data_IF_443930873972
#
_entry.id   IF_443930873972
#
_cell.length_a   1.000
_cell.length_b   1.000
_cell.length_c   1.000
_cell.angle_alpha   90.00
_cell.angle_beta   90.00
_cell.angle_gamma   90.00
#
_symmetry.space_group_name_H-M   'P 1'
#
loop_
_entity.id
_entity.type
_entity.pdbx_description
1 polymer ?
#
# COMPACT_ATOMS: atom_id res chain seq x y z
N UNK A 1 -18.82 18.51 -5.76
CA UNK A 1 -18.17 18.17 -7.43
C UNK A 1 -17.31 18.69 -7.67
N UNK A 2 -15.84 18.76 -7.73
CA UNK A 2 -15.39 19.89 -8.57
C UNK A 2 -15.33 19.84 -9.96
N UNK A 3 -14.97 18.26 -10.22
CA UNK A 3 -14.99 18.18 -11.60
C UNK A 3 -14.85 16.59 -11.82
N UNK A 4 -15.56 16.02 -12.89
CA UNK A 4 -14.96 14.20 -13.08
C UNK A 4 -14.21 14.06 -14.45
N UNK A 5 -13.54 12.59 -14.61
CA UNK A 5 -12.96 12.88 -15.51
C UNK A 5 -13.17 11.44 -16.38
N UNK A 6 -13.00 11.66 -17.51
CA UNK A 6 -13.49 10.36 -18.62
C UNK A 6 -12.27 9.94 -19.23
N UNK A 7 -12.06 8.82 -19.77
CA UNK A 7 -11.25 8.45 -20.72
C UNK A 7 -11.84 9.20 -22.23
N UNK A 8 -10.36 9.65 -22.66
CA UNK A 8 -10.25 10.70 -23.42
C UNK A 8 -10.02 9.96 -25.33
N UNK A 9 -9.81 9.00 -24.88
CA UNK A 9 -9.17 7.76 -25.71
C UNK A 9 -7.80 7.77 -26.10
N UNK A 10 -7.52 6.66 -26.92
CA UNK A 10 -5.82 6.80 -27.04
C UNK A 10 -5.36 7.83 -28.13
N UNK A 11 -4.61 8.75 -27.93
CA UNK A 11 -4.29 9.67 -28.48
C UNK A 11 -3.32 9.52 -29.80
N UNK A 12 -4.11 9.71 -31.25
CA UNK A 12 -3.39 9.61 -31.69
C UNK A 12 -2.16 10.31 -31.93
N UNK A 13 -0.75 10.23 -31.22
CA UNK A 13 0.30 11.01 -30.80
C UNK A 13 1.04 11.17 -32.47
N UNK A 14 0.75 12.07 -33.13
CA UNK A 14 2.13 11.94 -34.58
C UNK A 14 3.55 11.21 -34.38
N UNK A 15 4.27 11.75 -32.96
CA UNK A 15 5.43 11.30 -32.68
C UNK A 15 5.55 10.76 -31.48
N UNK A 16 4.16 10.22 -30.90
CA UNK A 16 5.45 8.88 -30.11
C UNK A 16 4.91 7.56 -30.47
N UNK A 17 6.37 6.39 -30.09
CA UNK A 17 6.20 5.20 -30.76
C UNK A 17 4.81 4.86 -29.92
N UNK A 18 3.79 3.52 -30.38
CA UNK A 18 3.28 3.00 -29.46
C UNK A 18 3.36 2.42 -28.25
N UNK A 19 2.95 3.03 -27.21
CA UNK A 19 3.58 2.43 -26.19
C UNK A 19 3.16 0.77 -26.32
N UNK A 20 4.08 0.09 -26.07
CA UNK A 20 3.83 -1.52 -25.87
C UNK A 20 2.45 -2.05 -25.23
N UNK A 21 1.59 -2.21 -26.01
CA UNK A 21 0.12 -2.92 -25.67
C UNK A 21 -0.85 -2.82 -26.58
N UNK A 22 -0.95 -3.60 -27.80
CA UNK A 22 -1.91 -4.11 -28.18
C UNK A 22 -2.23 -3.22 -29.51
N UNK A 23 -2.29 -3.71 -30.40
CA UNK A 23 -3.39 -3.54 -31.68
C UNK A 23 -4.58 -2.86 -31.33
N UNK A 24 -4.76 -1.83 -31.67
CA UNK A 24 -6.14 -0.87 -31.13
C UNK A 24 -6.33 0.46 -30.66
N UNK A 25 -6.29 1.11 -31.14
CA UNK A 25 -6.45 2.61 -30.49
C UNK A 25 -7.94 2.35 -29.91
N UNK A 26 -8.24 2.24 -28.64
CA UNK A 26 -9.34 2.57 -27.98
C UNK A 26 -9.79 3.77 -27.68
N UNK A 27 -11.38 4.12 -28.58
CA UNK A 27 -11.70 5.48 -28.72
C UNK A 27 -12.21 5.66 -27.47
N UNK A 28 -12.26 7.23 -27.53
CA UNK A 28 -13.01 7.88 -26.31
C UNK A 28 -14.12 7.20 -25.75
N UNK A 29 -14.67 7.72 -24.17
CA UNK A 29 -15.51 7.11 -23.33
C UNK A 29 -16.82 8.23 -23.61
N UNK A 30 -17.50 8.42 -24.94
CA UNK A 30 -18.22 9.46 -25.20
C UNK A 30 -19.99 9.07 -24.10
N UNK A 31 -19.97 7.60 -23.92
CA UNK A 31 -21.02 7.46 -23.52
C UNK A 31 -20.77 7.77 -21.78
N UNK A 32 -19.87 7.87 -21.32
CA UNK A 32 -19.41 8.20 -19.82
C UNK A 32 -19.87 9.59 -19.67
N UNK A 33 -19.05 10.71 -20.76
CA UNK A 33 -19.28 11.92 -21.10
C UNK A 33 -20.62 12.92 -21.06
N UNK A 34 -21.60 11.76 -21.65
CA UNK A 34 -22.76 12.15 -21.72
C UNK A 34 -23.62 11.89 -20.71
N UNK A 35 -23.77 10.86 -20.18
CA UNK A 35 -23.82 10.85 -18.66
C UNK A 35 -24.17 11.56 -17.79
N UNK A 36 -22.32 12.40 -17.77
CA UNK A 36 -22.25 13.33 -16.88
C UNK A 36 -22.89 14.94 -17.34
N UNK A 37 -23.22 14.81 -18.49
CA UNK A 37 -23.63 15.78 -18.62
C UNK A 37 -25.03 15.92 -18.99
N UNK A 38 -25.79 14.76 -18.71
CA UNK A 38 -27.11 14.68 -18.24
C UNK A 38 -27.53 14.67 -17.23
N UNK A 39 -26.49 14.20 -16.40
CA UNK A 39 -26.65 14.34 -14.53
C UNK A 39 -26.50 15.41 -14.03
N UNK A 40 -25.85 16.87 -14.71
CA UNK A 40 -25.36 18.04 -14.21
C UNK A 40 -24.81 18.66 -15.59
N UNK A 41 -25.39 19.33 -16.10
CA UNK A 41 -24.66 19.85 -16.99
C UNK A 41 -24.04 21.07 -17.09
N UNK A 42 -23.68 21.51 -15.66
CA UNK A 42 -22.61 22.84 -15.29
C UNK A 42 -20.94 21.79 -14.65
N UNK A 43 -21.04 20.91 -14.55
CA UNK A 43 -20.16 19.43 -13.91
C UNK A 43 -19.42 19.99 -15.03
N UNK A 44 -17.94 20.56 -14.82
CA UNK A 44 -16.69 20.23 -15.40
C UNK A 44 -16.16 18.66 -15.56
N UNK A 45 -16.06 18.22 -17.27
CA UNK A 45 -15.59 16.99 -17.61
C UNK A 45 -14.31 16.88 -17.99
N UNK A 46 -13.04 16.62 -17.68
CA UNK A 46 -11.82 16.27 -17.78
C UNK A 46 -11.27 14.90 -18.66
N UNK A 47 -10.68 14.92 -19.93
CA UNK A 47 -10.82 14.21 -21.17
C UNK A 47 -9.61 13.67 -20.62
N UNK A 48 -8.82 12.03 -20.12
CA UNK A 48 -7.36 12.18 -19.50
C UNK A 48 -7.29 10.58 -20.04
N UNK A 49 -6.08 10.65 -20.32
CA UNK A 49 -5.49 9.46 -21.16
C UNK A 49 -5.32 8.11 -20.20
N UNK A 50 -4.37 7.00 -21.03
CA UNK A 50 -4.57 5.59 -20.18
C UNK A 50 -4.03 5.90 -18.86
N UNK A 51 -3.33 6.27 -18.70
CA UNK A 51 -2.58 6.55 -17.45
C UNK A 51 -3.45 6.81 -16.04
N UNK A 52 -4.52 7.42 -16.46
CA UNK A 52 -5.11 8.28 -15.72
C UNK A 52 -6.48 7.68 -15.48
N UNK A 53 -7.41 7.41 -16.83
CA UNK A 53 -8.65 7.07 -17.18
C UNK A 53 -8.51 5.06 -17.57
N UNK A 54 -7.40 4.64 -17.32
CA UNK A 54 -7.75 3.21 -18.19
C UNK A 54 -7.06 2.43 -17.02
N UNK A 55 -7.68 1.23 -16.33
CA UNK A 55 -7.99 0.48 -15.78
C UNK A 55 -7.44 -0.99 -16.04
N UNK A 56 -6.60 -1.47 -15.38
CA UNK A 56 -6.25 -2.85 -15.62
C UNK A 56 -5.19 -3.50 -17.02
N UNK A 57 -4.86 -4.53 -16.80
CA UNK A 57 -5.17 -5.89 -15.87
C UNK A 57 -4.45 -5.51 -14.45
N UNK A 58 -5.17 -6.15 -13.65
CA UNK A 58 -4.14 -6.40 -12.21
C UNK A 58 -3.03 -7.36 -12.20
N UNK A 59 -3.09 -8.29 -13.07
CA UNK A 59 -2.15 -9.52 -13.24
C UNK A 59 -1.39 -8.95 -14.52
N UNK A 60 -0.70 -10.03 -15.13
CA UNK A 60 -0.29 -10.50 -16.36
C UNK A 60 -1.20 -10.43 -17.55
N UNK A 61 -2.57 -10.58 -17.40
CA UNK A 61 -3.73 -10.59 -18.02
C UNK A 61 -5.16 -10.79 -17.62
N UNK A 62 -6.03 -9.85 -17.90
CA UNK A 62 -7.25 -10.15 -17.17
C UNK A 62 -7.99 -9.03 -17.81
N UNK A 63 -9.70 -8.88 -17.10
CA UNK A 63 -10.43 -7.69 -17.48
C UNK A 63 -10.02 -6.16 -17.69
N UNK A 64 -10.25 -5.72 -18.63
CA UNK A 64 -8.90 -4.20 -18.37
C UNK A 64 -10.80 -3.12 -19.01
N UNK A 65 -10.28 -1.68 -18.52
CA UNK A 65 -11.16 -0.63 -19.69
C UNK A 65 -11.16 0.47 -19.28
N UNK A 66 -11.84 1.60 -19.76
CA UNK A 66 -11.89 2.77 -19.74
C UNK A 66 -12.44 3.10 -18.10
N UNK A 67 -12.41 4.16 -17.56
CA UNK A 67 -12.64 4.51 -16.12
C UNK A 67 -13.14 6.02 -15.91
N UNK A 68 -14.22 6.41 -15.12
CA UNK A 68 -14.68 7.61 -14.63
C UNK A 68 -14.43 7.63 -13.56
N UNK A 69 -14.22 9.16 -13.09
CA UNK A 69 -13.31 9.07 -11.65
C UNK A 69 -14.24 10.91 -10.91
N UNK A 70 -14.86 10.85 -9.72
CA UNK A 70 -14.76 11.62 -9.25
C UNK A 70 -13.90 12.62 -8.33
N UNK A 71 -14.08 13.49 -8.38
CA UNK A 71 -12.86 14.91 -7.48
C UNK A 71 -13.74 15.51 -6.91
N UNK A 72 -13.43 16.11 -5.36
CA UNK A 72 -13.61 16.70 -4.56
C UNK A 72 -12.39 17.22 -4.12
N UNK A 73 -12.07 18.76 -4.19
CA UNK A 73 -11.00 19.68 -3.25
C UNK A 73 -9.84 19.07 -4.26
N UNK A 74 -9.68 18.85 -5.41
CA UNK A 74 -8.36 18.23 -6.48
C UNK A 74 -8.26 16.62 -5.84
N UNK A 75 -9.31 16.03 -4.97
CA UNK A 75 -8.82 14.38 -4.50
C UNK A 75 -10.22 14.10 -5.26
N UNK A 76 -9.40 12.57 -6.06
CA UNK A 76 -9.80 11.49 -6.54
C UNK A 76 -10.84 10.83 -5.46
N UNK A 77 -12.32 10.89 -4.88
CA UNK A 77 -12.71 10.29 -4.35
C UNK A 77 -13.08 9.14 -4.72
N UNK A 78 -13.56 8.68 -5.93
CA UNK A 78 -14.31 7.46 -6.71
C UNK A 78 -14.30 7.10 -7.92
N UNK A 79 -13.97 5.66 -8.21
CA UNK A 79 -13.53 5.39 -9.27
C UNK A 79 -14.26 4.32 -9.71
N UNK A 80 -14.65 4.44 -10.60
CA UNK A 80 -15.86 3.61 -11.82
C UNK A 80 -14.72 3.14 -12.77
N UNK A 81 -14.94 1.68 -13.08
CA UNK A 81 -14.12 0.68 -14.06
C UNK A 81 -15.42 0.40 -14.74
N UNK A 82 -15.33 0.34 -16.14
CA UNK A 82 -16.00 -0.09 -16.90
C UNK A 82 -14.80 -1.52 -17.90
N UNK A 83 -15.03 -2.60 -17.38
CA UNK A 83 -14.63 -3.46 -17.59
C UNK A 83 -15.39 -4.27 -19.10
N UNK A 84 -14.67 -3.88 -20.45
CA UNK A 84 -15.14 -4.02 -21.73
C UNK A 84 -14.07 -4.55 -22.34
N UNK A 85 -12.32 -4.99 -22.27
CA UNK A 85 -11.74 -5.53 -22.87
C UNK A 85 -11.00 -6.70 -21.59
N UNK A 86 -10.86 -7.15 -22.49
CA UNK A 86 -9.86 -8.93 -21.82
C UNK A 86 -8.24 -8.01 -22.52
N UNK A 87 -7.27 -7.76 -21.76
CA UNK A 87 -5.97 -7.43 -22.25
C UNK A 87 -5.10 -8.47 -21.56
N UNK A 88 -4.59 -9.50 -23.03
CA UNK A 88 -3.88 -10.82 -22.98
C UNK A 88 -2.53 -10.32 -22.17
N UNK A 89 -1.76 -11.17 -21.71
CA UNK A 89 -0.05 -11.43 -21.70
C UNK A 89 1.01 -10.80 -22.36
N UNK A 90 0.69 -10.62 -23.89
CA UNK A 90 1.08 -10.22 -25.13
C UNK A 90 1.03 -8.53 -25.29
N UNK A 91 -0.36 -8.31 -24.34
CA UNK A 91 -0.72 -6.72 -24.64
C UNK A 91 -1.83 -6.41 -25.85
N UNK A 92 -2.18 -7.82 -26.24
CA UNK A 92 -3.49 -7.87 -26.62
C UNK A 92 -4.36 -7.27 -26.67
N UNK A 93 -5.38 -6.44 -26.72
CA UNK A 93 -6.87 -6.32 -26.16
C UNK A 93 -7.95 -6.95 -27.12
N UNK A 94 -9.10 -7.33 -26.33
CA UNK A 94 -10.28 -7.90 -26.74
C UNK A 94 -11.61 -7.68 -25.88
N UNK A 95 -12.43 -7.13 -27.09
CA UNK A 95 -13.77 -6.69 -26.23
C UNK A 95 -14.25 -7.90 -25.88
N UNK A 96 -14.85 -7.77 -24.62
CA UNK A 96 -15.50 -8.50 -23.99
C UNK A 96 -17.23 -8.67 -24.38
N UNK A 97 -17.57 -9.79 -24.08
CA UNK A 97 -18.55 -10.51 -24.62
C UNK A 97 -19.83 -9.67 -23.93
N UNK A 98 -19.51 -9.89 -22.13
CA UNK A 98 -20.05 -9.65 -21.28
C UNK A 98 -19.51 -8.29 -20.22
N UNK A 99 -20.17 -7.57 -20.55
CA UNK A 99 -19.63 -6.18 -19.64
C UNK A 99 -19.63 -6.59 -18.18
N UNK A 100 -18.68 -5.60 -17.54
CA UNK A 100 -18.94 -5.57 -16.62
C UNK A 100 -18.40 -4.26 -15.87
N UNK A 101 -19.23 -4.23 -14.39
CA UNK A 101 -18.68 -2.87 -13.81
C UNK A 101 -17.79 -3.24 -12.78
N UNK A 102 -16.80 -2.91 -12.20
CA UNK A 102 -16.25 -2.50 -10.77
C UNK A 102 -16.07 -0.81 -10.73
N UNK A 103 -16.18 -0.85 -9.41
CA UNK A 103 -15.71 0.41 -8.53
C UNK A 103 -15.59 0.61 -7.22
N UNK A 104 -14.61 1.42 -6.85
CA UNK A 104 -13.92 1.97 -5.63
C UNK A 104 -14.18 3.40 -4.76
N UNK A 105 -14.37 3.36 -3.69
CA UNK A 105 -14.41 5.10 -3.34
C UNK A 105 -13.11 4.46 -1.98
N UNK A 106 -12.44 5.18 -2.04
CA UNK A 106 -11.63 5.60 -0.59
C UNK A 106 -12.15 6.06 0.53
N UNK A 107 -12.97 5.32 1.35
CA UNK A 107 -13.03 5.75 2.98
C UNK A 107 -12.82 7.11 3.40
N UNK A 108 -11.07 7.05 3.63
CA UNK A 108 -10.74 7.84 4.07
C UNK A 108 -10.57 8.95 3.36
N UNK A 109 -11.02 8.94 2.01
CA UNK A 109 -10.72 10.74 1.07
C UNK A 109 -12.10 10.72 1.13
N UNK A 110 -13.22 10.29 1.21
CA UNK A 110 -14.36 10.27 1.21
C UNK A 110 -14.89 11.37 2.78
N UNK A 111 -14.18 10.65 3.75
CA UNK A 111 -14.28 11.27 4.89
C UNK A 111 -13.93 12.48 5.12
N UNK A 112 -12.90 12.72 4.95
CA UNK A 112 -11.94 13.76 4.55
C UNK A 112 -12.83 14.78 4.00
N UNK A 113 -13.02 14.93 2.84
CA UNK A 113 -13.84 15.43 1.99
C UNK A 113 -15.18 16.32 2.89
N UNK A 114 -16.02 14.95 3.35
CA UNK A 114 -17.91 15.41 4.10
C UNK A 114 -17.39 15.88 5.33
N UNK A 115 -16.23 15.64 6.10
CA UNK A 115 -15.53 15.86 7.21
C UNK A 115 -14.99 17.73 7.37
N UNK A 116 -15.04 18.22 5.96
CA UNK A 116 -13.84 19.09 5.92
C UNK A 116 -12.83 19.27 6.30
N UNK A 117 -11.98 18.21 6.30
CA UNK A 117 -10.67 17.83 7.00
C UNK A 117 -9.52 18.36 5.28
N UNK A 118 -8.46 18.39 5.97
CA UNK A 118 -7.11 18.58 5.34
C UNK A 118 -6.47 17.50 5.00
N UNK A 119 -6.21 16.06 5.58
CA UNK A 119 -6.15 14.82 5.79
C UNK A 119 -6.42 14.03 6.57
N UNK A 120 -6.62 12.71 5.78
CA UNK A 120 -7.16 11.32 6.33
C UNK A 120 -6.91 11.40 8.09
N UNK A 121 -5.93 11.69 8.21
CA UNK A 121 -5.46 11.57 9.51
C UNK A 121 -6.45 12.78 10.96
N UNK A 122 -6.72 13.86 10.22
CA UNK A 122 -7.77 14.75 10.58
C UNK A 122 -9.18 14.07 11.11
N UNK A 123 -9.48 13.18 10.32
CA UNK A 123 -10.93 12.63 10.23
C UNK A 123 -11.28 11.72 11.47
N UNK A 124 -12.67 11.28 11.96
CA UNK A 124 -12.57 10.35 13.27
C UNK A 124 -12.37 9.07 12.98
N UNK A 125 -11.81 8.74 11.44
CA UNK A 125 -10.88 7.31 10.91
C UNK A 125 -9.92 7.30 12.06
N UNK A 126 -9.33 8.28 12.32
CA UNK A 126 -7.60 8.48 12.63
C UNK A 126 -7.35 9.06 13.94
N UNK A 127 -7.93 10.19 14.39
CA UNK A 127 -7.94 11.42 15.08
C UNK A 127 -7.89 10.40 16.78
N UNK A 128 -8.68 9.60 16.57
CA UNK A 128 -8.62 8.80 18.21
C UNK A 128 -7.49 8.18 18.53
N UNK A 129 -6.57 7.54 17.03
CA UNK A 129 -5.67 6.99 17.24
C UNK A 129 -4.08 7.61 17.47
N UNK A 130 -4.12 8.87 16.78
CA UNK A 130 -3.46 10.20 16.88
C UNK A 130 -3.15 10.57 18.23
N UNK A 131 -4.68 11.00 18.92
CA UNK A 131 -4.55 10.94 20.51
C UNK A 131 -4.14 10.17 21.17
N UNK A 132 -4.02 8.56 21.00
CA UNK A 132 -3.19 8.12 21.85
C UNK A 132 -1.34 7.83 21.80
N UNK A 133 -1.22 8.75 20.80
CA UNK A 133 -0.15 8.87 20.33
C UNK A 133 0.77 10.22 20.49
N UNK A 134 -0.16 11.17 21.40
CA UNK A 134 0.18 12.67 21.61
C UNK A 134 1.24 12.74 22.70
N UNK A 135 1.36 11.74 23.35
CA UNK A 135 1.79 11.60 24.82
C UNK A 135 3.72 11.32 24.23
N UNK A 136 3.85 11.07 23.20
CA UNK A 136 5.06 10.38 22.84
C UNK A 136 5.81 11.63 22.12
N UNK A 137 6.94 11.85 21.87
CA UNK A 137 7.92 12.68 21.38
C UNK A 137 8.21 12.38 19.95
N UNK A 138 7.43 11.07 19.09
CA UNK A 138 6.92 10.85 17.98
C UNK A 138 7.23 12.40 17.37
N UNK A 139 7.62 12.35 15.72
CA UNK A 139 7.39 13.58 15.39
C UNK A 139 5.67 12.98 14.60
N UNK A 140 5.70 13.86 13.64
CA UNK A 140 3.89 13.97 13.49
C UNK A 140 3.79 13.26 11.81
N UNK A 141 5.01 12.93 11.20
CA UNK A 141 4.82 11.56 10.29
C UNK A 141 5.10 10.07 10.88
N UNK A 142 6.25 10.09 12.09
CA UNK A 142 6.06 8.82 12.70
C UNK A 142 4.79 8.75 13.27
N UNK A 143 4.04 9.71 13.84
CA UNK A 143 2.53 9.23 14.78
C UNK A 143 1.83 9.08 13.66
N UNK A 144 1.95 9.59 12.45
CA UNK A 144 0.81 8.90 11.34
C UNK A 144 1.15 7.64 10.92
N UNK A 145 2.30 6.69 10.73
CA UNK A 145 2.50 6.14 9.97
C UNK A 145 2.12 4.76 11.28
N UNK A 146 2.75 5.35 12.35
CA UNK A 146 1.86 4.15 13.59
C UNK A 146 0.62 3.94 13.50
N UNK A 147 -0.32 4.92 13.50
CA UNK A 147 -1.67 4.30 13.89
C UNK A 147 -2.38 4.43 12.31
N UNK A 148 -1.60 4.35 11.44
CA UNK A 148 -1.79 3.98 10.31
C UNK A 148 -1.60 1.84 9.84
N UNK A 149 -0.27 1.75 10.46
CA UNK A 149 0.49 0.32 10.45
C UNK A 149 -0.61 -0.26 11.64
N UNK A 150 -1.02 0.04 12.83
CA UNK A 150 -1.62 0.05 13.71
C UNK A 150 -2.99 -0.39 13.42
N UNK A 151 -3.59 0.31 12.93
CA UNK A 151 -4.97 -0.01 11.80
C UNK A 151 -4.55 -1.35 10.86
N UNK A 152 -3.38 -1.51 10.02
CA UNK A 152 -3.76 -2.55 8.77
C UNK A 152 -2.86 -3.67 9.82
N UNK A 153 -2.55 -3.88 11.19
CA UNK A 153 -2.05 -4.87 12.19
C UNK A 153 -3.30 -5.86 12.16
N UNK A 154 -4.72 -5.02 13.08
CA UNK A 154 -5.44 -5.26 13.85
C UNK A 154 -6.13 -6.06 12.72
N UNK A 155 -6.68 -5.53 11.36
CA UNK A 155 -7.29 -6.03 10.37
C UNK A 155 -6.56 -7.51 9.72
N UNK A 156 -5.25 -7.14 9.23
CA UNK A 156 -4.89 -8.57 9.05
C UNK A 156 -4.77 -9.69 9.69
N UNK A 157 -4.38 -9.47 11.04
CA UNK A 157 -5.24 -10.24 11.87
C UNK A 157 -6.01 -10.82 12.40
N UNK A 158 -7.09 -9.82 12.42
CA UNK A 158 -8.45 -10.21 12.11
C UNK A 158 -8.81 -11.07 11.31
N UNK A 159 -8.66 -11.15 9.72
CA UNK A 159 -8.19 -11.82 8.72
C UNK A 159 -7.53 -13.02 8.54
N UNK A 160 -7.09 -13.51 9.38
CA UNK A 160 -6.57 -14.71 10.12
C UNK A 160 -5.04 -14.60 9.62
N UNK A 161 -4.13 -13.57 9.22
CA UNK A 161 -3.14 -13.45 8.88
C UNK A 161 -1.99 -13.67 9.76
N UNK A 162 -0.95 -14.44 9.23
CA UNK A 162 -0.08 -14.79 10.95
C UNK A 162 1.67 -13.83 10.40
N UNK A 163 2.84 -13.21 11.24
CA UNK A 163 3.51 -12.92 10.73
C UNK A 163 4.98 -14.11 10.29
N UNK A 164 4.56 -14.06 8.80
CA UNK A 164 5.62 -14.92 8.37
C UNK A 164 6.62 -14.33 7.44
N UNK A 165 7.73 -15.44 6.01
CA UNK A 165 8.50 -14.80 5.64
C UNK A 165 7.93 -14.78 4.28
N UNK A 166 6.59 -14.83 3.96
CA UNK A 166 6.06 -14.96 2.31
C UNK A 166 4.66 -14.03 2.54
N UNK A 167 4.07 -13.94 1.40
CA UNK A 167 3.09 -13.15 1.08
C UNK A 167 2.15 -12.26 2.04
N UNK A 168 1.43 -12.16 2.31
CA UNK A 168 0.83 -11.13 3.06
C UNK A 168 1.16 -11.06 4.76
N UNK A 169 1.71 -12.57 5.03
CA UNK A 169 2.37 -12.80 6.34
C UNK A 169 3.67 -11.80 6.61
N UNK A 170 4.48 -12.18 5.20
CA UNK A 170 5.47 -11.27 5.36
C UNK A 170 5.33 -9.32 5.27
N UNK A 171 4.17 -8.94 4.71
CA UNK A 171 3.91 -7.67 5.19
C UNK A 171 3.41 -7.33 6.32
N UNK A 172 3.01 -8.48 7.42
CA UNK A 172 2.29 -8.07 8.16
C UNK A 172 3.65 -7.81 9.37
N UNK A 173 4.25 -8.77 8.98
CA UNK A 173 5.78 -9.09 9.94
C UNK A 173 6.60 -7.50 9.52
N UNK A 174 6.42 -7.36 8.22
CA UNK A 174 7.21 -5.96 8.58
C UNK A 174 7.08 -4.73 8.84
N UNK A 175 5.36 -4.68 9.29
CA UNK A 175 4.61 -3.60 9.50
C UNK A 175 4.38 -3.19 11.35
N UNK A 176 4.71 -4.66 11.77
CA UNK A 176 4.68 -5.14 12.82
C UNK A 176 5.99 -4.38 13.54
N UNK A 177 7.19 -4.86 12.85
CA UNK A 177 8.43 -4.53 13.41
C UNK A 177 8.78 -3.30 13.06
N UNK A 178 8.05 -2.61 12.00
CA UNK A 178 8.35 -1.41 12.10
C UNK A 178 7.19 -0.42 13.54
N UNK A 179 6.59 -0.56 13.40
CA UNK A 179 6.22 0.30 14.62
C UNK A 179 6.90 -0.23 16.18
N UNK A 180 7.35 -1.24 16.51
CA UNK A 180 8.19 -2.27 17.58
C UNK A 180 9.44 -1.07 17.51
N UNK A 181 10.16 -0.99 16.17
CA UNK A 181 11.27 0.29 16.27
C UNK A 181 11.08 1.52 16.66
N UNK A 182 9.99 1.83 15.95
CA UNK A 182 9.52 3.24 16.98
C UNK A 182 9.79 3.45 18.20
N UNK A 183 8.62 2.41 18.64
CA UNK A 183 8.16 2.23 20.09
C UNK A 183 9.79 2.26 20.79
N UNK A 184 10.68 1.05 20.38
CA UNK A 184 11.95 1.55 21.16
C UNK A 184 12.85 2.27 21.27
N UNK A 185 12.83 3.26 20.20
CA UNK A 185 13.59 4.53 20.01
C UNK A 185 12.93 5.53 21.02
N UNK A 186 11.58 5.02 21.62
CA UNK A 186 11.03 6.46 22.15
C UNK A 186 11.05 5.93 23.91
N UNK A 187 12.18 4.73 23.87
CA UNK A 187 11.86 3.75 25.36
C UNK A 187 10.37 3.28 25.61
N UNK A 188 9.29 3.38 24.55
CA UNK A 188 8.26 2.58 24.68
C UNK A 188 8.11 1.22 24.81
N UNK A 189 8.40 0.86 25.90
CA UNK A 189 8.71 -1.36 26.33
C UNK A 189 7.80 -2.22 25.77
N UNK A 190 6.36 -1.60 25.44
CA UNK A 190 5.31 -2.26 24.95
C UNK A 190 4.43 -1.70 23.95
N UNK A 191 4.02 -2.66 23.09
CA UNK A 191 2.77 -2.27 22.29
C UNK A 191 1.93 -1.85 22.50
N UNK A 192 1.39 -0.84 21.89
CA UNK A 192 0.61 0.44 22.12
C UNK A 192 -0.95 -0.15 22.12
N UNK A 193 -1.21 -0.65 23.29
CA UNK A 193 -2.28 -1.73 23.59
C UNK A 193 -3.86 -0.87 23.44
N UNK A 194 -3.67 0.27 24.03
CA UNK A 194 -4.33 1.24 24.01
C UNK A 194 -4.80 1.69 22.43
N UNK A 195 -4.01 2.04 21.43
CA UNK A 195 -4.46 2.09 19.85
C UNK A 195 -5.34 0.85 19.60
N UNK A 196 -4.77 -0.47 20.00
CA UNK A 196 -5.50 -1.67 19.19
C UNK A 196 -7.15 -1.76 19.93
N UNK A 197 -6.78 -0.81 20.97
CA UNK A 197 -8.22 -0.92 22.02
C UNK A 197 -9.08 -0.31 21.04
N UNK A 198 -8.49 1.11 21.11
CA UNK A 198 -9.43 2.56 19.84
C UNK A 198 -9.57 1.70 18.81
N UNK A 199 -9.10 0.91 18.08
CA UNK A 199 -9.41 0.59 16.84
C UNK A 199 -10.24 -0.86 16.95
N UNK A 200 -10.59 -1.31 17.82
CA UNK A 200 -11.33 -2.38 18.36
C UNK A 200 -12.94 -1.62 18.24
N UNK A 201 -12.50 -1.12 19.35
CA UNK A 201 -13.99 0.28 19.71
C UNK A 201 -14.67 0.76 18.66
N UNK A 202 -13.63 1.39 17.85
CA UNK A 202 -13.84 2.37 16.30
C UNK A 202 -14.67 1.49 15.64
N UNK A 203 -14.40 0.17 15.41
CA UNK A 203 -14.76 -0.76 13.90
C UNK A 203 -15.49 -1.95 14.56
N UNK A 204 -15.21 -2.34 15.66
CA UNK A 204 -16.30 -3.85 16.03
C UNK A 204 -17.26 -3.91 16.02
N UNK A 205 -18.42 -2.49 15.73
CA UNK A 205 -19.56 -2.62 15.93
C UNK A 205 -20.03 -3.16 13.80
N UNK A 206 -19.16 -2.69 13.44
CA UNK A 206 -19.30 -2.84 12.02
C UNK A 206 -18.25 -4.42 11.44
N UNK A 207 -16.96 -4.33 11.84
CA UNK A 207 -16.27 -5.98 11.26
C UNK A 207 -16.26 -6.63 12.94
N UNK A 208 -17.13 -7.56 13.18
CA UNK A 208 -16.96 -8.62 14.30
C UNK A 208 -16.12 -9.47 14.63
N UNK A 209 -15.24 -9.76 13.59
CA UNK A 209 -13.96 -10.17 13.39
C UNK A 209 -12.67 -9.65 14.33
N UNK A 210 -13.35 -8.04 13.94
CA UNK A 210 -11.77 -7.68 15.39
C UNK A 210 -11.84 -7.71 16.76
N UNK A 211 -11.13 -8.90 16.96
CA UNK A 211 -10.72 -9.39 18.56
C UNK A 211 -9.39 -9.02 18.94
N UNK A 212 -9.67 -7.81 20.03
CA UNK A 212 -8.26 -7.62 20.48
C UNK A 212 -7.19 -8.65 21.06
N UNK A 213 -8.11 -9.40 21.99
CA UNK A 213 -7.49 -10.53 22.61
C UNK A 213 -6.23 -11.29 21.08
N UNK A 214 -6.89 -11.56 20.30
CA UNK A 214 -6.37 -12.33 18.91
C UNK A 214 -5.38 -11.56 18.39
N UNK A 215 -5.55 -10.01 18.29
CA UNK A 215 -4.41 -9.37 18.02
C UNK A 215 -3.62 -8.81 18.63
N UNK A 216 -3.55 -8.70 20.11
CA UNK A 216 -2.17 -8.63 20.85
C UNK A 216 -1.53 -9.82 20.99
N UNK A 217 -2.52 -10.94 21.24
CA UNK A 217 -1.51 -12.26 21.32
C UNK A 217 -0.63 -12.40 19.95
N UNK A 218 -1.09 -11.88 18.58
CA UNK A 218 -0.24 -12.17 17.70
C UNK A 218 0.78 -11.53 17.24
N UNK A 219 0.44 -9.53 17.52
CA UNK A 219 1.68 -8.49 18.11
C UNK A 219 2.50 -9.03 19.05
N UNK A 220 2.30 -9.16 20.26
CA UNK A 220 2.79 -9.69 21.03
C UNK A 220 4.03 -10.62 21.08
N UNK A 221 3.61 -11.90 20.53
CA UNK A 221 4.44 -12.93 19.81
C UNK A 221 5.83 -12.57 18.66
N UNK A 222 5.33 -11.18 17.63
CA UNK A 222 6.50 -10.99 16.54
C UNK A 222 7.77 -10.26 17.61
N UNK A 223 6.67 -9.09 18.73
CA UNK A 223 7.73 -8.50 19.36
C UNK A 223 8.23 -8.79 20.13
N UNK A 224 7.85 -9.83 20.99
CA UNK A 224 8.84 -10.73 21.86
C UNK A 224 10.49 -11.64 20.57
N UNK A 225 9.79 -11.68 19.27
CA UNK A 225 11.09 -12.62 18.85
C UNK A 225 12.02 -11.17 18.21
N UNK A 226 11.00 -10.15 17.97
CA UNK A 226 12.08 -9.05 17.37
C UNK A 226 13.01 -8.26 18.31
N UNK A 227 12.17 -7.76 19.10
CA UNK A 227 12.81 -7.02 20.65
C UNK A 227 14.46 -8.10 20.92
N UNK A 228 14.63 -9.06 20.71
CA UNK A 228 15.91 -9.92 21.17
C UNK A 228 16.64 -9.14 20.17
N UNK A 229 16.63 -8.66 18.76
CA UNK A 229 17.60 -9.18 17.44
C UNK A 229 17.89 -7.35 17.42
N UNK A 230 16.81 -6.49 17.58
CA UNK A 230 16.77 -4.91 17.39
C UNK A 230 17.39 -4.39 17.75
N UNK A 231 17.90 -4.46 18.76
CA UNK A 231 19.08 -3.83 19.25
C UNK A 231 20.46 -4.37 19.32
N UNK A 232 20.80 -5.41 18.57
CA UNK A 232 22.16 -5.67 17.87
C UNK A 232 22.07 -5.43 16.61
N UNK A 233 20.73 -5.47 16.12
CA UNK A 233 20.87 -5.01 14.61
C UNK A 233 20.45 -3.32 14.59
N UNK A 234 20.30 -2.63 15.56
CA UNK A 234 20.24 -0.87 15.45
C UNK A 234 22.29 -1.16 15.44
N UNK A 235 22.84 -1.37 16.12
CA UNK A 235 24.45 -1.44 16.80
C UNK A 235 24.94 -1.88 15.58
N UNK A 236 24.78 -3.00 15.05
CA UNK A 236 25.24 -2.81 13.96
C UNK A 236 25.13 -1.52 12.58
N UNK A 237 24.14 -0.92 12.09
CA UNK A 237 23.98 -0.35 11.75
C UNK A 237 24.02 0.90 11.68
N UNK A 238 24.60 0.99 12.93
CA UNK A 238 25.26 2.70 13.68
C UNK A 238 26.51 1.99 12.67
N UNK A 239 27.39 1.28 13.35
CA UNK A 239 29.07 1.36 12.96
C UNK A 239 28.77 0.99 10.98
N UNK A 240 28.13 1.14 10.45
CA UNK A 240 28.70 1.51 8.80
C UNK A 240 28.57 2.71 8.51
N UNK A 241 29.93 2.98 7.86
CA UNK A 241 29.69 4.38 7.40
C UNK A 241 29.20 4.52 6.54
N UNK A 242 28.81 3.06 5.38
CA UNK A 242 27.55 3.82 4.39
C UNK A 242 26.61 2.59 4.15
N UNK A 243 25.60 2.29 3.35
CA UNK A 243 25.07 1.36 3.75
C UNK A 243 24.05 1.40 2.17
N UNK A 244 24.76 0.22 1.40
CA UNK A 244 24.05 -0.02 0.03
C UNK A 244 23.20 -1.27 0.24
N UNK A 245 22.77 -1.64 -1.14
CA UNK A 245 21.47 -2.87 -1.08
C UNK A 245 21.96 -4.27 -0.33
N UNK A 246 23.10 -5.02 -0.37
CA UNK A 246 24.09 -6.04 0.28
C UNK A 246 24.22 -5.86 1.94
N UNK A 247 24.28 -4.57 2.19
CA UNK A 247 24.52 -4.72 3.97
C UNK A 247 23.23 -4.55 4.29
N UNK A 248 22.36 -3.73 3.26
CA UNK A 248 20.98 -3.23 4.23
C UNK A 248 20.19 -4.76 3.76
N UNK A 249 20.59 -5.56 3.31
CA UNK A 249 20.18 -7.20 2.88
C UNK A 249 20.49 -8.18 4.50
N UNK A 250 21.72 -7.48 4.53
CA UNK A 250 22.22 -8.65 5.54
C UNK A 250 22.21 -7.78 6.84
N UNK A 251 21.59 -6.81 6.87
CA UNK A 251 20.99 -6.32 8.29
C UNK A 251 19.27 -6.97 8.38
N UNK A 252 18.52 -6.97 7.11
CA UNK A 252 16.99 -7.52 7.47
C UNK A 252 17.77 -9.25 7.66
N UNK A 253 18.36 -9.94 7.24
CA UNK A 253 18.47 -11.17 6.83
C UNK A 253 18.88 -12.05 8.60
N UNK A 254 19.94 -10.97 9.25
CA UNK A 254 20.46 -11.03 10.15
C UNK A 254 19.36 -11.28 11.25
N UNK A 255 19.18 -9.66 11.36
CA UNK A 255 18.18 -8.49 12.41
C UNK A 255 17.21 -8.78 12.37
N UNK A 256 16.72 -8.87 10.94
CA UNK A 256 15.23 -8.80 10.65
C UNK A 256 14.79 -6.89 10.77
N UNK A 257 15.89 -6.51 10.38
CA UNK A 257 15.22 -4.85 10.18
C UNK A 257 14.54 -4.94 9.37
N UNK A 258 13.67 -4.02 9.09
CA UNK A 258 12.33 -3.58 7.88
C UNK A 258 13.53 -2.75 6.95
N UNK A 259 13.64 -2.54 5.57
CA UNK A 259 14.43 -1.62 4.75
C UNK A 259 13.85 -0.27 5.44
N UNK A 260 12.76 -0.49 5.51
CA UNK A 260 12.33 1.50 5.69
C UNK A 260 12.55 1.74 6.87
N UNK A 261 12.99 0.91 8.06
CA UNK A 261 13.64 1.15 9.28
C UNK A 261 15.51 1.49 8.79
N UNK A 262 16.45 0.45 8.18
CA UNK A 262 17.31 0.74 7.79
C UNK A 262 17.60 1.91 7.17
N UNK A 263 16.74 2.18 6.12
CA UNK A 263 16.48 3.11 5.24
C UNK A 263 16.82 4.91 6.22
N UNK A 264 15.55 4.90 6.80
CA UNK A 264 14.80 5.87 7.93
C UNK A 264 16.18 5.94 8.94
N UNK A 265 16.83 5.19 9.18
CA UNK A 265 18.12 5.56 10.45
C UNK A 265 19.58 5.10 9.79
N UNK A 266 19.83 5.49 8.50
CA UNK A 266 20.80 5.29 8.22
C UNK A 266 20.74 7.36 7.37
N UNK A 267 19.88 7.63 7.36
CA UNK A 267 20.03 8.91 6.98
C UNK A 267 21.16 9.08 5.40
N UNK A 268 21.52 9.79 5.95
CA UNK A 268 22.79 10.19 3.94
C UNK A 268 23.34 8.97 3.72
N UNK A 269 23.69 8.16 4.80
CA UNK A 269 24.42 7.12 4.80
C UNK A 269 24.33 5.71 3.79
N UNK A 270 22.98 5.97 3.92
CA UNK A 270 22.01 5.22 2.23
C UNK A 270 21.13 5.90 0.97
N UNK A 271 22.31 7.11 1.17
CA UNK A 271 21.58 7.93 -0.15
C UNK A 271 21.59 6.78 -1.72
N UNK A 272 22.47 6.08 -1.56
CA UNK A 272 22.48 5.97 -2.84
C UNK A 272 21.14 3.72 -3.18
N UNK A 273 20.87 3.86 -1.30
CA UNK A 273 20.02 2.56 -1.59
C UNK A 273 18.58 2.83 -1.53
N UNK A 274 18.40 2.31 -2.68
CA UNK A 274 16.78 2.20 -3.49
C UNK A 274 16.37 0.74 -2.90
N UNK A 275 14.72 0.84 -3.31
CA UNK A 275 14.12 -0.04 -2.50
C UNK A 275 14.06 -1.34 -3.89
N UNK A 276 13.82 -0.79 -5.09
CA UNK A 276 14.47 -1.76 -6.04
C UNK A 276 15.55 -2.70 -5.95
N UNK A 277 16.74 -2.09 -5.46
CA UNK A 277 18.68 -2.53 -5.46
C UNK A 277 17.88 -3.89 -4.24
N UNK A 278 17.11 -3.33 -3.26
CA UNK A 278 17.32 -3.97 -2.10
C UNK A 278 16.36 -5.20 -2.22
N UNK A 279 15.76 -5.11 -3.44
CA UNK A 279 14.21 -6.52 -3.72
C UNK A 279 15.00 -6.98 -4.26
N UNK A 280 16.49 -6.87 -5.54
CA UNK A 280 17.27 -7.81 -6.13
C UNK A 280 18.29 -8.52 -4.88
N UNK A 281 18.66 -7.76 -4.25
CA UNK A 281 19.28 -8.78 -2.97
C UNK A 281 18.87 -9.66 -2.64
N UNK A 282 17.41 -9.70 -2.27
CA UNK A 282 16.20 -10.10 -1.65
C UNK A 282 16.03 -11.54 -2.84
N UNK A 283 15.74 -11.02 -4.31
CA UNK A 283 15.80 -12.51 -4.82
C UNK A 283 16.75 -13.32 -5.43
N UNK A 284 18.36 -12.45 -5.04
CA UNK A 284 19.43 -13.65 -5.59
C UNK A 284 19.33 -14.38 -4.30
N UNK A 285 19.23 -13.68 -3.10
CA UNK A 285 18.75 -14.78 -2.08
C UNK A 285 18.13 -15.91 -1.84
N UNK A 286 16.75 -15.42 -2.53
CA UNK A 286 15.28 -16.70 -2.93
C UNK A 286 15.66 -17.74 -3.64
N UNK A 287 16.91 -16.95 -4.95
CA UNK A 287 17.36 -18.38 -5.58
C UNK A 287 18.21 -19.25 -5.44
N UNK A 288 19.48 -18.32 -4.60
CA UNK A 288 20.03 -19.15 -3.73
C UNK A 288 19.47 -20.40 -3.04
N UNK A 289 18.77 -20.38 -1.83
CA UNK A 289 17.94 -20.85 -0.63
C UNK A 289 17.11 -21.94 -1.69
N UNK A 290 16.54 -21.80 -3.21
CA UNK A 290 15.57 -22.60 -4.12
C UNK A 290 16.75 -23.31 -4.88
N UNK A 291 17.87 -23.14 -4.81
CA UNK A 291 18.51 -23.92 -5.66
C UNK A 291 19.67 -24.76 -4.67
N UNK A 292 19.89 -24.62 -3.17
CA UNK A 292 20.49 -25.15 -2.79
C UNK A 292 18.90 -26.24 -1.91
N UNK A 293 18.36 -26.22 -1.69
CA UNK A 293 16.67 -27.07 -1.51
C UNK A 293 16.81 -28.53 -2.64
N UNK A 294 16.74 -27.83 -3.77
CA UNK A 294 16.88 -28.39 -5.00
C UNK A 294 17.73 -29.77 -4.67
N UNK A 295 19.08 -28.93 -4.95
CA UNK A 295 20.06 -29.93 -4.59
C UNK A 295 20.03 -30.95 -3.85
N UNK A 296 19.68 -30.50 -2.79
CA UNK A 296 19.36 -31.70 -1.39
C UNK A 296 18.48 -32.62 -1.79
N UNK A 297 17.41 -32.38 -2.40
CA UNK A 297 16.81 -33.31 -3.14
C UNK A 297 16.91 -34.57 -3.61
N UNK A 298 17.63 -33.96 -4.71
CA UNK A 298 18.34 -34.39 -5.92
C UNK A 298 19.09 -35.82 -5.46
N UNK A 299 20.10 -36.08 -4.27
CA UNK A 299 20.60 -36.76 -3.79
C UNK A 299 20.06 -37.87 -2.39
#
# INVERSE_FOLDING_TARGET
>A
IDYVSVFGGDAKHPNRPAQRGGEGDIPADEESEKIWESVDSSLEIKKEGRKDNFWGPTGLEGPCGPTTEIYVNGIEIWNIVFNEYYCGSDGSMKKLENLGVDTGMGLERLAAVVQKKKSIFETDLFAPLLEKLKPTSFSGRIKRVTADHSRAIAFLISDGIKPSNKDRGYILRRIIRRVVTYGYMENIKRPPEDIFKTIVNGYGDIYEDLDYSDIIKVYSEEYERFIKTLESGLKELEKLASVDAESAFRLYESFGLPYEIIREFSKDRAMNLTREAFDEEFKKHQDKSRAWVLKKFQK
#
